data_IF_872914983079
#
_entry.id   IF_872914983079
#
_cell.length_a   1.000
_cell.length_b   1.000
_cell.length_c   1.000
_cell.angle_alpha   90.00
_cell.angle_beta   90.00
_cell.angle_gamma   90.00
#
_symmetry.space_group_name_H-M   'P 1'
#
loop_
_entity.id
_entity.type
_entity.pdbx_description
1 polymer ?
#
# COMPACT_ATOMS: atom_id res chain seq x y z
N UNK A 1 7.36 58.98 -25.74
CA UNK A 1 8.33 58.60 -24.80
C UNK A 1 7.79 57.56 -23.65
N UNK A 2 7.31 56.55 -23.92
CA UNK A 2 6.55 55.40 -22.64
C UNK A 2 7.22 54.62 -22.37
N UNK A 3 7.64 54.43 -21.36
CA UNK A 3 9.04 53.23 -20.54
C UNK A 3 7.66 52.24 -20.48
N UNK A 4 8.15 50.90 -21.14
CA UNK A 4 7.21 49.57 -20.77
C UNK A 4 8.54 48.73 -20.00
N UNK A 5 7.90 48.92 -18.78
CA UNK A 5 8.19 47.92 -17.25
C UNK A 5 7.48 46.44 -18.08
N UNK A 6 9.04 45.37 -17.97
CA UNK A 6 8.91 44.04 -18.28
C UNK A 6 8.95 43.50 -17.17
N UNK A 7 7.73 43.09 -16.87
CA UNK A 7 7.73 42.26 -15.60
C UNK A 7 7.76 40.79 -16.46
N UNK A 8 9.25 40.33 -15.71
CA UNK A 8 9.22 38.54 -15.53
C UNK A 8 8.82 38.20 -14.68
N UNK A 9 7.43 37.66 -14.97
CA UNK A 9 7.02 36.38 -14.54
C UNK A 9 7.43 35.05 -14.40
N UNK A 10 8.16 34.54 -13.62
CA UNK A 10 8.10 33.32 -13.53
C UNK A 10 7.39 32.52 -13.29
N UNK A 11 6.69 32.47 -14.71
CA UNK A 11 5.53 30.62 -14.75
C UNK A 11 6.21 29.90 -14.74
N UNK A 12 6.27 29.16 -13.57
CA UNK A 12 6.75 27.62 -13.31
C UNK A 12 5.27 26.97 -13.79
N UNK A 13 5.22 26.64 -14.90
CA UNK A 13 4.23 25.18 -15.86
C UNK A 13 5.12 24.11 -14.78
N UNK A 14 4.18 24.11 -13.72
CA UNK A 14 4.16 22.15 -13.27
C UNK A 14 3.00 22.00 -14.61
N UNK A 15 3.07 21.28 -15.13
CA UNK A 15 2.00 20.02 -16.02
C UNK A 15 1.81 18.76 -14.83
N UNK A 16 1.34 19.14 -14.27
CA UNK A 16 0.50 18.50 -13.54
C UNK A 16 -0.22 17.06 -14.46
N UNK A 17 0.28 16.06 -14.28
CA UNK A 17 -0.31 15.11 -14.94
C UNK A 17 -1.17 14.77 -14.17
N UNK A 18 -2.74 13.99 -14.61
CA UNK A 18 -3.74 14.16 -13.47
C UNK A 18 -3.63 12.82 -12.94
N UNK A 19 -2.92 12.74 -11.59
CA UNK A 19 -3.34 12.21 -10.61
C UNK A 19 -4.27 13.09 -9.27
N UNK A 20 -5.46 12.84 -8.89
CA UNK A 20 -5.95 13.38 -7.74
C UNK A 20 -5.04 13.39 -6.68
N UNK A 21 -4.05 14.01 -6.77
CA UNK A 21 -2.90 14.15 -5.80
C UNK A 21 -4.24 14.84 -3.94
N UNK A 22 -3.99 14.14 -3.29
CA UNK A 22 -4.48 14.31 -2.05
C UNK A 22 -3.49 15.39 -1.67
N UNK A 23 -4.32 16.70 -1.34
CA UNK A 23 -3.48 17.89 -0.52
C UNK A 23 -3.64 17.86 0.68
N UNK A 24 -2.46 17.80 1.74
CA UNK A 24 -2.24 18.35 2.77
C UNK A 24 -3.31 19.21 3.14
N UNK A 25 -4.44 19.01 3.68
CA UNK A 25 -5.29 20.30 4.35
C UNK A 25 -5.16 20.79 6.05
N UNK A 26 -4.61 20.32 6.43
CA UNK A 26 -3.58 20.23 7.85
C UNK A 26 -2.10 20.52 7.90
N UNK A 27 -2.18 21.85 9.21
CA UNK A 27 -0.45 22.09 9.50
C UNK A 27 0.15 20.44 9.91
N UNK A 28 -0.29 19.49 10.36
CA UNK A 28 0.00 18.24 10.65
C UNK A 28 0.00 17.25 9.92
N UNK A 29 -0.82 17.70 8.87
CA UNK A 29 -0.56 16.48 7.51
C UNK A 29 0.15 17.20 6.68
N UNK A 30 0.75 18.24 6.81
CA UNK A 30 1.53 19.32 5.97
C UNK A 30 3.44 18.71 6.57
N UNK A 31 3.19 18.32 7.65
CA UNK A 31 4.55 18.33 8.91
C UNK A 31 4.47 16.78 8.28
N UNK A 32 3.59 15.80 8.13
CA UNK A 32 3.82 14.20 8.30
C UNK A 32 4.27 14.13 6.61
N UNK A 33 3.68 14.73 5.48
CA UNK A 33 4.34 14.70 4.05
C UNK A 33 5.87 15.30 4.27
N UNK A 34 6.05 16.37 4.69
CA UNK A 34 7.20 16.51 5.06
C UNK A 34 8.65 15.84 5.83
N UNK A 35 7.96 14.89 6.32
CA UNK A 35 8.31 13.94 7.19
C UNK A 35 9.11 15.30 8.23
N UNK A 36 8.13 15.96 8.84
CA UNK A 36 9.28 17.35 9.32
C UNK A 36 8.54 16.63 10.96
N UNK A 37 9.50 15.87 11.33
CA UNK A 37 8.86 15.30 12.96
C UNK A 37 9.34 16.02 14.10
N UNK A 38 9.99 16.87 13.95
CA UNK A 38 10.06 18.20 14.87
C UNK A 38 8.89 19.21 14.97
N UNK A 39 8.17 19.72 13.50
CA UNK A 39 7.16 20.06 13.80
C UNK A 39 5.99 18.74 14.16
N UNK A 40 5.87 17.51 13.87
CA UNK A 40 4.48 17.03 13.89
C UNK A 40 4.81 16.87 16.03
N UNK A 41 5.77 17.01 16.57
CA UNK A 41 5.92 17.23 18.06
C UNK A 41 5.52 17.99 18.29
N UNK A 42 6.23 19.48 17.88
CA UNK A 42 5.27 20.33 18.21
C UNK A 42 3.88 20.61 17.91
N UNK A 43 3.74 20.65 16.96
CA UNK A 43 1.67 20.29 17.02
C UNK A 43 1.00 19.74 17.58
N UNK A 44 1.45 18.19 17.99
CA UNK A 44 1.22 17.41 18.89
C UNK A 44 0.96 18.37 20.15
N UNK A 45 1.98 18.89 20.76
CA UNK A 45 2.08 19.16 22.07
C UNK A 45 1.19 20.99 22.16
N UNK A 46 1.06 21.49 21.07
CA UNK A 46 0.68 22.88 21.17
C UNK A 46 -0.98 22.07 20.77
N UNK A 47 -1.42 20.47 21.24
CA UNK A 47 -3.23 20.37 21.49
C UNK A 47 -3.06 19.86 19.96
N UNK A 48 -2.83 20.22 18.83
CA UNK A 48 -3.80 19.29 17.59
C UNK A 48 -3.80 17.90 17.63
N UNK A 49 -4.18 17.76 17.10
CA UNK A 49 -5.28 16.26 17.47
C UNK A 49 -4.55 15.28 16.37
N UNK A 50 -4.02 13.98 16.83
CA UNK A 50 -3.81 13.17 16.50
C UNK A 50 -4.02 12.91 14.62
N UNK A 51 -5.92 12.67 14.24
CA UNK A 51 -6.37 12.57 13.63
C UNK A 51 -7.20 13.28 13.05
N UNK A 52 -6.23 14.36 12.96
CA UNK A 52 -6.88 15.99 12.40
C UNK A 52 -6.53 15.74 10.67
N UNK A 53 -7.98 15.78 9.76
CA UNK A 53 -7.46 15.77 8.06
C UNK A 53 -8.64 15.58 8.09
N UNK A 54 -9.90 15.24 9.43
CA UNK A 54 -11.40 14.89 8.40
C UNK A 54 -11.18 13.85 7.70
N UNK A 55 -11.77 13.39 6.45
CA UNK A 55 -12.36 12.61 4.82
C UNK A 55 -11.49 12.29 4.50
N UNK A 56 -10.05 13.17 4.21
CA UNK A 56 -8.86 12.71 3.47
C UNK A 56 -7.90 12.59 4.44
N UNK A 57 -6.51 12.46 3.78
CA UNK A 57 -5.82 11.56 4.33
C UNK A 57 -5.18 11.99 5.88
N UNK A 58 -4.84 11.23 6.67
CA UNK A 58 -4.88 11.85 8.35
C UNK A 58 -2.87 11.57 8.19
N UNK A 59 -2.17 12.30 9.22
CA UNK A 59 -0.77 12.61 9.08
C UNK A 59 -0.07 11.25 9.49
N UNK A 60 -0.96 10.84 9.66
CA UNK A 60 -0.61 8.97 9.99
C UNK A 60 -0.54 8.19 8.47
N UNK A 61 -1.29 8.21 8.04
CA UNK A 61 -1.38 7.99 6.53
C UNK A 61 -0.36 8.05 5.50
N UNK A 62 -0.07 9.83 5.47
CA UNK A 62 1.08 10.29 5.13
C UNK A 62 2.61 9.36 5.80
N UNK A 63 2.43 9.56 7.03
CA UNK A 63 4.30 8.98 7.76
C UNK A 63 3.91 7.54 7.24
N UNK A 64 3.27 6.62 7.17
CA UNK A 64 3.47 5.48 6.63
C UNK A 64 3.36 5.11 5.46
N UNK A 65 2.51 6.17 4.34
CA UNK A 65 3.33 5.84 3.08
C UNK A 65 5.10 6.69 2.84
N UNK A 66 5.07 7.40 3.70
CA UNK A 66 7.00 7.73 3.63
C UNK A 66 7.63 6.49 4.22
N UNK A 67 7.31 5.82 4.95
CA UNK A 67 7.70 4.82 6.13
C UNK A 67 8.35 5.72 7.07
N UNK A 68 8.17 6.79 7.69
CA UNK A 68 9.04 7.32 8.67
C UNK A 68 8.58 7.17 10.21
N UNK A 69 9.66 5.59 10.66
CA UNK A 69 8.98 5.32 12.07
C UNK A 69 8.68 6.41 13.15
N UNK A 70 9.37 7.37 13.25
CA UNK A 70 9.60 8.00 14.17
C UNK A 70 8.40 8.94 14.27
N UNK A 71 7.86 9.34 13.32
CA UNK A 71 6.54 10.00 12.74
C UNK A 71 5.01 9.31 13.11
N UNK A 72 5.39 7.40 12.86
CA UNK A 72 4.46 6.58 13.04
C UNK A 72 3.97 6.46 14.54
N UNK A 73 5.21 6.84 15.37
CA UNK A 73 5.62 6.48 16.72
C UNK A 73 4.91 8.00 17.40
N UNK A 74 4.94 8.89 17.09
CA UNK A 74 4.66 10.18 17.74
C UNK A 74 2.98 10.39 17.59
N UNK A 75 2.78 9.92 16.08
CA UNK A 75 1.24 10.25 16.24
C UNK A 75 -0.08 8.73 16.29
N UNK A 76 0.78 7.75 16.54
CA UNK A 76 0.51 6.59 17.90
C UNK A 76 0.35 6.96 18.99
N UNK A 77 1.54 7.22 19.55
CA UNK A 77 1.66 7.62 20.62
C UNK A 77 0.68 8.59 21.60
N UNK A 78 0.49 9.66 20.32
CA UNK A 78 -0.76 11.00 20.85
C UNK A 78 -2.02 10.31 20.55
N UNK A 79 -2.31 9.17 20.13
CA UNK A 79 -3.65 8.61 20.09
C UNK A 79 -4.02 8.79 18.86
N UNK A 80 -3.46 8.65 17.71
CA UNK A 80 -4.01 8.57 16.33
C UNK A 80 -4.68 7.02 15.93
N UNK A 81 -5.66 6.72 15.41
CA UNK A 81 -5.94 5.41 15.23
C UNK A 81 -5.10 5.00 14.27
N UNK A 82 -4.62 3.66 14.31
CA UNK A 82 -3.78 2.81 13.65
C UNK A 82 -4.91 2.42 11.99
N UNK A 83 -6.28 2.14 12.35
CA UNK A 83 -7.31 1.56 11.71
C UNK A 83 -7.74 2.79 10.86
N UNK A 84 -7.19 3.75 11.32
CA UNK A 84 -8.53 5.25 10.27
C UNK A 84 -7.97 5.22 9.07
N UNK A 85 -8.98 4.64 8.15
CA UNK A 85 -8.57 4.76 6.79
C UNK A 85 -8.84 6.35 6.04
N UNK A 86 -8.00 6.48 4.92
CA UNK A 86 -8.55 7.71 4.18
C UNK A 86 -8.99 7.23 3.12
N UNK A 87 -9.91 8.26 2.36
CA UNK A 87 -10.55 8.34 0.80
C UNK A 87 -9.73 9.15 0.08
N UNK A 88 -9.65 8.65 -0.87
CA UNK A 88 -8.76 9.40 -2.21
C UNK A 88 -10.45 9.80 -3.00
N UNK A 89 -11.58 9.27 -2.71
CA UNK A 89 -12.80 9.95 -3.57
C UNK A 89 -12.75 8.73 -4.56
N UNK A 90 -12.64 8.11 -4.95
CA UNK A 90 -12.58 6.75 -5.91
C UNK A 90 -12.37 5.53 -5.05
N UNK A 91 -13.27 5.29 -4.30
CA UNK A 91 -13.85 4.39 -3.45
C UNK A 91 -12.31 3.29 -2.90
N UNK A 92 -11.30 4.17 -2.89
CA UNK A 92 -9.99 3.45 -2.10
C UNK A 92 -9.75 3.56 -0.80
N UNK A 93 -10.27 3.28 0.30
CA UNK A 93 -10.49 3.65 1.60
C UNK A 93 -9.34 2.52 2.36
N UNK A 94 -8.32 3.08 2.08
CA UNK A 94 -7.10 2.36 2.58
C UNK A 94 -6.56 3.14 3.72
N UNK A 95 -6.26 1.66 4.68
CA UNK A 95 -5.53 1.92 5.83
C UNK A 95 -4.18 2.52 6.13
N UNK A 96 -3.49 3.07 6.51
CA UNK A 96 -1.87 3.41 7.38
C UNK A 96 -1.43 2.40 6.49
N UNK A 97 -1.63 0.69 7.43
CA UNK A 97 -1.12 -0.34 7.08
C UNK A 97 -1.01 -0.59 5.67
N UNK A 98 -2.04 -0.44 4.96
CA UNK A 98 -2.31 -0.67 3.32
C UNK A 98 -1.53 0.34 2.57
N UNK A 99 -1.78 1.64 2.85
CA UNK A 99 -0.60 2.35 1.99
C UNK A 99 0.93 2.12 2.50
N UNK A 100 1.23 1.73 3.66
CA UNK A 100 2.81 1.12 4.11
C UNK A 100 3.08 0.44 2.85
N UNK A 101 2.38 -0.99 3.00
CA UNK A 101 2.77 -1.77 1.80
C UNK A 101 2.51 -1.60 0.33
N UNK A 102 1.48 -1.00 -0.01
CA UNK A 102 1.56 -0.04 -1.22
C UNK A 102 3.07 0.41 -1.41
N UNK A 103 3.88 1.12 -0.75
CA UNK A 103 4.52 1.97 -0.63
C UNK A 103 6.33 1.11 -0.34
N UNK A 104 6.14 -0.23 0.03
CA UNK A 104 6.74 -0.88 -0.06
C UNK A 104 8.00 -0.43 1.61
N UNK A 105 7.08 0.06 2.18
CA UNK A 105 7.56 0.00 3.68
C UNK A 105 7.46 -1.17 4.33
N UNK A 106 8.31 -1.60 4.57
CA UNK A 106 8.47 -3.00 5.76
C UNK A 106 8.80 -2.36 6.87
N UNK A 107 9.90 -1.29 7.59
CA UNK A 107 9.79 -0.80 8.72
C UNK A 107 8.25 -0.36 9.48
N UNK A 108 7.89 0.60 8.09
CA UNK A 108 6.49 1.15 8.89
C UNK A 108 5.53 -0.04 9.03
N UNK A 109 5.39 -0.71 8.04
CA UNK A 109 4.81 -1.82 8.68
C UNK A 109 4.63 -2.61 9.52
N UNK A 110 5.91 -3.09 10.08
CA UNK A 110 6.05 -4.16 11.28
C UNK A 110 5.73 -3.35 12.24
N UNK A 111 6.19 -2.05 12.35
CA UNK A 111 5.51 -1.34 13.47
C UNK A 111 4.07 -1.00 13.68
N UNK A 112 3.06 -0.98 12.68
CA UNK A 112 2.24 -0.92 12.32
C UNK A 112 1.25 -2.13 13.17
N UNK A 113 1.57 -3.05 12.80
CA UNK A 113 1.60 -4.63 13.08
C UNK A 113 1.75 -4.39 14.46
N UNK A 114 2.82 -4.38 14.78
CA UNK A 114 2.91 -4.13 16.40
C UNK A 114 2.19 -3.35 17.40
N UNK A 115 1.75 -2.10 16.54
CA UNK A 115 0.59 -1.37 16.95
C UNK A 115 -0.86 -1.45 16.87
N UNK A 116 -1.02 -2.46 16.57
CA UNK A 116 -2.25 -3.72 16.29
C UNK A 116 -2.90 -2.90 14.96
N UNK A 117 -2.32 -2.58 14.17
CA UNK A 117 -2.97 -2.40 12.68
C UNK A 117 -4.00 -4.15 11.96
N UNK A 118 -4.83 -3.50 11.95
CA UNK A 118 -5.97 -4.99 10.98
C UNK A 118 -5.31 -5.36 10.17
N UNK A 119 -5.03 -6.92 10.06
CA UNK A 119 -4.88 -7.78 8.88
C UNK A 119 -5.81 -8.29 8.22
N UNK A 120 -6.70 -7.60 8.29
CA UNK A 120 -8.12 -8.27 7.45
C UNK A 120 -8.85 -7.74 6.81
N UNK A 121 -8.93 -6.51 7.17
CA UNK A 121 -9.48 -4.91 6.48
C UNK A 121 -9.16 -4.90 4.83
N UNK A 122 -10.01 -4.77 4.20
CA UNK A 122 -10.05 -4.81 2.90
C UNK A 122 -10.56 -3.35 2.38
N UNK A 123 -9.43 -2.88 1.55
CA UNK A 123 -9.46 -1.73 0.73
C UNK A 123 -9.90 -2.18 -0.71
N UNK A 124 -10.39 -0.82 -1.05
CA UNK A 124 -10.64 -0.28 -2.60
C UNK A 124 -11.24 -1.85 -3.79
N UNK A 125 -11.37 -1.70 -4.88
CA UNK A 125 -12.18 -2.22 -5.35
C UNK A 125 -11.91 -4.20 -5.29
N UNK A 126 -12.91 -5.12 -5.11
CA UNK A 126 -12.25 -6.32 -4.95
C UNK A 126 -12.04 -6.58 -3.24
N UNK A 127 -12.10 -5.40 -2.39
CA UNK A 127 -12.04 -5.40 -1.40
C UNK A 127 -10.37 -6.32 -0.84
N UNK A 128 -9.36 -5.48 -0.98
CA UNK A 128 -8.00 -6.11 -0.98
C UNK A 128 -7.76 -6.12 0.33
N UNK A 129 -6.73 -7.41 1.28
CA UNK A 129 -6.99 -7.21 2.15
C UNK A 129 -4.91 -7.32 2.47
N UNK A 130 -4.27 -6.57 3.32
CA UNK A 130 -3.18 -6.56 3.66
C UNK A 130 -2.48 -7.72 2.76
N UNK A 131 -2.45 -8.78 2.79
CA UNK A 131 -1.87 -10.02 2.40
C UNK A 131 -2.00 -10.27 1.14
N UNK A 132 -3.28 -10.08 0.46
CA UNK A 132 -4.02 -9.66 -1.05
C UNK A 132 -2.76 -9.18 -1.99
N UNK A 133 -2.87 -7.69 -1.10
CA UNK A 133 -1.97 -6.44 -2.00
C UNK A 133 -0.34 -6.72 -1.62
N UNK A 134 0.07 -7.46 -0.40
CA UNK A 134 1.69 -8.27 -0.86
C UNK A 134 1.58 -8.97 -1.60
N UNK A 135 0.90 -10.16 -1.73
CA UNK A 135 1.17 -11.24 -2.93
C UNK A 135 1.46 -10.38 -4.20
N UNK A 136 1.20 -9.53 -4.32
CA UNK A 136 1.47 -8.74 -5.65
C UNK A 136 2.69 -8.27 -6.08
N UNK A 137 3.66 -8.32 -5.08
CA UNK A 137 4.62 -7.92 -5.37
C UNK A 137 5.69 -9.07 -5.31
N UNK A 138 7.32 -8.71 -5.89
CA UNK A 138 7.60 -9.68 -6.41
C UNK A 138 8.98 -9.75 -5.13
N UNK A 139 8.78 -8.62 -4.05
CA UNK A 139 9.86 -8.89 -2.94
C UNK A 139 8.52 -9.76 -1.87
N UNK A 140 9.32 -10.84 -1.28
CA UNK A 140 8.26 -11.24 -0.33
C UNK A 140 8.34 -10.83 1.26
N UNK A 141 9.53 -10.02 1.11
CA UNK A 141 9.66 -9.58 2.97
C UNK A 141 8.45 -8.93 3.41
N UNK A 142 7.44 -8.12 2.98
CA UNK A 142 6.38 -7.65 3.22
C UNK A 142 5.18 -8.78 3.75
N UNK A 143 5.46 -9.59 2.36
CA UNK A 143 4.47 -10.86 3.00
C UNK A 143 4.38 -11.98 4.03
N UNK A 144 5.68 -12.40 4.44
CA UNK A 144 6.71 -12.70 5.59
C UNK A 144 6.11 -12.10 6.85
N UNK A 145 6.31 -10.91 7.16
CA UNK A 145 5.80 -10.04 7.62
C UNK A 145 4.22 -10.13 8.51
N UNK A 146 3.72 -9.99 7.12
CA UNK A 146 2.13 -10.13 7.29
C UNK A 146 1.32 -11.88 7.84
N UNK A 147 2.42 -12.61 7.34
CA UNK A 147 2.17 -13.91 7.29
C UNK A 147 3.02 -14.43 9.18
N UNK A 148 3.87 -13.76 9.26
CA UNK A 148 4.30 -14.33 10.56
C UNK A 148 3.48 -13.03 12.08
N UNK A 149 2.40 -12.32 11.39
CA UNK A 149 1.58 -11.22 12.12
C UNK A 149 0.18 -12.26 12.49
N UNK A 150 -0.03 -13.38 11.72
CA UNK A 150 -0.92 -14.16 12.01
C UNK A 150 -2.01 -14.36 10.36
N UNK A 151 -1.67 -13.24 9.40
CA UNK A 151 -2.39 -13.33 8.15
C UNK A 151 -2.63 -15.01 7.48
N UNK A 152 -4.15 -14.70 7.27
CA UNK A 152 -4.96 -15.85 6.58
C UNK A 152 -4.34 -16.36 5.08
N UNK A 153 -3.44 -17.09 4.69
CA UNK A 153 -2.41 -16.84 3.54
C UNK A 153 -4.10 -17.87 2.38
N UNK A 154 -5.44 -18.47 3.26
CA UNK A 154 -6.18 -18.84 2.45
C UNK A 154 -7.55 -17.39 1.95
N UNK A 155 -7.25 -16.49 2.36
CA UNK A 155 -7.97 -15.65 2.42
C UNK A 155 -8.86 -15.20 0.71
N UNK A 156 -9.81 -15.17 0.29
CA UNK A 156 -10.40 -14.37 -1.50
C UNK A 156 -10.74 -12.90 -0.60
N UNK A 157 -10.40 -12.54 -2.35
CA UNK A 157 -11.27 -11.31 -2.44
C UNK A 157 -12.74 -11.66 -3.49
N UNK A 158 -13.25 -10.40 -3.58
CA UNK A 158 -14.56 -10.15 -4.31
C UNK A 158 -14.48 -11.41 -5.09
N UNK A 159 -13.62 -11.15 -6.39
CA UNK A 159 -13.51 -12.41 -7.50
C UNK A 159 -12.67 -13.77 -7.40
N UNK A 160 -12.62 -14.01 -6.15
CA UNK A 160 -12.28 -15.18 -5.58
C UNK A 160 -10.67 -15.60 -5.59
N UNK A 161 -9.85 -14.26 -5.74
CA UNK A 161 -8.52 -14.57 -5.83
C UNK A 161 -7.99 -15.05 -4.41
N UNK A 162 -7.03 -15.76 -4.34
CA UNK A 162 -6.02 -15.66 -3.47
C UNK A 162 -4.87 -15.10 -3.18
N UNK A 163 -3.89 -15.25 -2.08
CA UNK A 163 -2.71 -14.57 -2.11
C UNK A 163 -2.25 -15.54 -2.91
N UNK A 164 -2.18 -16.58 -3.46
CA UNK A 164 -1.50 -17.95 -4.25
C UNK A 164 -1.50 -17.58 -5.31
N UNK A 165 -2.91 -17.67 -6.04
CA UNK A 165 -3.21 -17.21 -7.28
C UNK A 165 -2.90 -15.59 -7.76
N UNK A 166 -2.85 -14.58 -6.67
CA UNK A 166 -2.37 -13.68 -7.26
C UNK A 166 -0.51 -13.34 -7.22
N UNK A 167 0.22 -14.14 -6.06
CA UNK A 167 1.00 -14.62 -6.61
C UNK A 167 1.61 -14.83 -8.04
N UNK A 168 1.02 -15.94 -8.21
CA UNK A 168 1.10 -16.46 -9.78
C UNK A 168 1.17 -16.18 -10.81
N UNK A 169 -0.23 -15.02 -10.55
CA UNK A 169 -0.69 -13.85 -12.39
C UNK A 169 0.34 -13.09 -12.32
N UNK A 170 1.10 -12.88 -11.54
CA UNK A 170 2.49 -11.91 -11.72
C UNK A 170 1.25 -10.34 -11.32
N UNK A 171 0.55 -10.43 -10.76
CA UNK A 171 0.02 -8.92 -9.93
C UNK A 171 -0.78 -8.52 -11.63
N UNK A 172 -2.27 -8.10 -11.81
CA UNK A 172 -2.68 -7.31 -12.83
C UNK A 172 -3.24 -6.26 -11.57
N UNK A 173 -2.33 -5.82 -10.78
CA UNK A 173 -2.67 -4.37 -10.68
C UNK A 173 -2.75 -3.08 -11.25
N UNK A 174 -4.23 -3.03 -12.11
CA UNK A 174 -3.58 -1.65 -12.55
C UNK A 174 -3.63 -0.37 -11.85
N UNK A 175 -2.24 -0.05 -12.36
CA UNK A 175 -1.97 1.09 -11.48
C UNK A 175 -1.10 1.82 -12.82
N UNK A 176 -1.27 3.86 -12.77
CA UNK A 176 -0.30 4.49 -13.95
C UNK A 176 0.87 4.08 -13.75
N UNK A 177 1.63 3.94 -12.64
CA UNK A 177 3.14 3.38 -12.63
C UNK A 177 3.52 2.76 -12.21
N UNK A 178 2.76 1.50 -12.58
CA UNK A 178 3.51 0.16 -12.66
C UNK A 178 3.04 -0.50 -13.65
N UNK A 179 4.46 -0.89 -14.45
CA UNK A 179 4.74 -1.84 -15.93
C UNK A 179 3.25 -2.91 -15.85
N UNK A 180 2.31 -3.29 -16.86
CA UNK A 180 2.05 -4.36 -17.41
C UNK A 180 2.32 -5.89 -16.97
N UNK A 181 3.87 -5.74 -17.18
CA UNK A 181 4.73 -7.07 -16.87
C UNK A 181 5.36 -6.59 -15.67
N UNK A 182 4.68 -7.08 -14.01
CA UNK A 182 5.91 -8.01 -13.49
C UNK A 182 6.48 -9.08 -13.69
N UNK A 183 7.62 -9.16 -13.48
CA UNK A 183 8.37 -10.68 -13.44
C UNK A 183 7.64 -11.70 -12.68
N UNK A 184 7.64 -12.96 -13.04
CA UNK A 184 7.68 -14.31 -12.00
C UNK A 184 8.01 -13.89 -10.49
N UNK A 185 7.00 -14.11 -10.09
CA UNK A 185 7.08 -14.35 -8.56
C UNK A 185 7.54 -15.17 -7.70
N UNK A 186 8.79 -15.83 -7.94
CA UNK A 186 8.89 -16.94 -7.26
C UNK A 186 9.19 -16.87 -6.09
N UNK A 187 10.07 -15.81 -5.28
CA UNK A 187 9.86 -15.93 -4.05
C UNK A 187 9.06 -15.95 -2.87
N UNK A 188 7.94 -15.26 -3.77
CA UNK A 188 6.45 -14.60 -2.70
C UNK A 188 5.66 -16.26 -3.17
N UNK A 189 5.65 -16.87 -4.16
CA UNK A 189 4.92 -18.65 -4.52
C UNK A 189 5.42 -19.17 -3.22
N UNK A 190 7.00 -19.22 -3.41
CA UNK A 190 7.56 -20.05 -2.20
C UNK A 190 7.09 -19.64 -1.21
N UNK A 191 7.37 -18.19 -0.65
CA UNK A 191 7.26 -18.10 0.65
C UNK A 191 5.92 -18.51 1.16
N UNK A 192 4.64 -18.36 0.30
CA UNK A 192 3.25 -18.92 0.70
C UNK A 192 3.31 -20.38 0.97
N UNK A 193 3.62 -21.49 -0.03
CA UNK A 193 4.03 -22.29 -0.16
C UNK A 193 4.61 -23.08 1.53
N UNK A 194 6.12 -22.45 1.69
CA UNK A 194 6.69 -22.79 2.54
C UNK A 194 5.63 -22.46 3.80
N UNK A 195 5.34 -21.61 4.04
CA UNK A 195 4.48 -20.86 5.19
C UNK A 195 3.23 -21.99 5.52
N UNK A 196 2.36 -22.38 4.49
CA UNK A 196 1.31 -23.50 4.93
C UNK A 196 1.24 -24.51 3.31
N UNK A 197 2.18 -25.31 3.67
CA UNK A 197 2.65 -26.37 2.52
C UNK A 197 0.82 -27.35 2.02
N UNK A 198 0.23 -26.84 2.18
CA UNK A 198 -1.01 -27.74 2.02
C UNK A 198 -2.25 -26.62 1.37
N UNK A 199 -1.28 -25.75 1.08
CA UNK A 199 -1.82 -23.90 0.16
C UNK A 199 -2.48 -25.28 -1.44
N UNK A 200 -3.67 -25.25 -1.49
CA UNK A 200 -3.77 -25.73 -2.87
C UNK A 200 -4.85 -24.35 -3.43
N UNK A 201 -4.82 -24.41 -5.00
CA UNK A 201 -5.01 -23.67 -5.48
C UNK A 201 -6.57 -24.03 -5.74
N UNK A 202 -7.62 -23.18 -5.53
CA UNK A 202 -8.71 -23.35 -5.73
C UNK A 202 -9.24 -23.56 -7.34
N UNK A 203 -9.86 -24.25 -8.25
CA UNK A 203 -10.32 -24.50 -9.56
C UNK A 203 -11.39 -23.31 -9.59
N UNK A 204 -11.30 -22.33 -9.73
CA UNK A 204 -12.06 -21.00 -9.82
C UNK A 204 -11.48 -20.21 -11.27
N UNK A 205 -12.26 -19.12 -11.67
CA UNK A 205 -11.75 -18.39 -12.53
C UNK A 205 -10.52 -17.65 -12.57
N UNK A 206 -10.24 -17.26 -11.39
CA UNK A 206 -9.45 -16.36 -11.00
C UNK A 206 -7.76 -17.17 -10.90
N UNK A 207 -8.09 -18.76 -10.59
CA UNK A 207 -7.22 -19.76 -11.01
C UNK A 207 -6.88 -19.55 -12.43
N UNK A 208 -7.59 -20.43 -13.27
CA UNK A 208 -7.31 -19.94 -14.76
C UNK A 208 -6.74 -18.81 -15.14
N UNK A 209 -6.84 -17.77 -14.76
CA UNK A 209 -6.70 -16.47 -15.49
C UNK A 209 -5.04 -16.66 -14.87
N UNK A 210 -5.24 -16.85 -13.11
CA UNK A 210 -3.29 -16.84 -12.88
C UNK A 210 -2.43 -17.93 -13.73
N UNK A 211 -3.09 -18.76 -14.03
CA UNK A 211 -2.05 -20.33 -14.71
C UNK A 211 -1.85 -19.68 -16.40
N UNK A 212 -3.10 -19.42 -16.76
CA UNK A 212 -2.98 -18.32 -18.29
C UNK A 212 -2.28 -17.58 -17.94
N UNK A 213 -2.19 -16.43 -17.33
CA UNK A 213 -0.83 -15.29 -17.44
C UNK A 213 0.47 -15.70 -17.06
N UNK A 214 0.71 -16.59 -15.75
CA UNK A 214 2.11 -17.33 -15.80
C UNK A 214 2.37 -18.23 -16.97
N UNK A 215 1.62 -18.96 -17.72
CA UNK A 215 2.05 -19.57 -19.00
C UNK A 215 2.30 -18.34 -20.30
N UNK A 216 1.91 -17.11 -20.53
CA UNK A 216 2.51 -15.93 -21.47
C UNK A 216 3.23 -15.68 -21.11
N UNK A 217 4.07 -15.27 -19.55
CA UNK A 217 5.12 -14.59 -19.13
C UNK A 217 6.36 -15.55 -18.78
N UNK A 218 5.83 -16.99 -19.64
CA UNK A 218 6.98 -18.01 -19.01
C UNK A 218 7.45 -18.26 -17.87
N UNK A 219 6.41 -17.93 -17.10
CA UNK A 219 6.67 -17.91 -15.40
C UNK A 219 7.38 -19.81 -15.17
N UNK A 220 7.75 -20.75 -15.69
CA UNK A 220 8.10 -21.75 -15.48
C UNK A 220 8.47 -22.21 -14.14
N UNK A 221 9.40 -21.90 -13.47
CA UNK A 221 10.09 -22.08 -11.74
C UNK A 221 8.41 -21.89 -10.96
N UNK A 222 7.47 -20.74 -11.77
CA UNK A 222 6.17 -20.48 -10.14
C UNK A 222 5.46 -22.16 -11.20
N UNK A 223 4.80 -22.15 -12.04
CA UNK A 223 4.88 -23.26 -12.43
C UNK A 223 5.14 -24.65 -12.21
N UNK A 224 5.59 -24.95 -12.35
CA UNK A 224 6.65 -26.26 -11.42
C UNK A 224 6.53 -26.40 -9.78
N UNK A 225 6.21 -24.79 -9.68
CA UNK A 225 6.06 -25.01 -7.68
C UNK A 225 4.76 -25.25 -7.18
N UNK A 226 3.82 -24.81 -8.34
CA UNK A 226 2.42 -24.85 -7.86
C UNK A 226 1.89 -26.63 -8.65
N UNK A 227 2.77 -27.27 -9.39
CA UNK A 227 2.46 -28.25 -10.32
C UNK A 227 1.64 -28.54 -10.80
N UNK A 228 1.89 -27.21 -12.01
CA UNK A 228 1.88 -27.39 -13.22
C UNK A 228 2.22 -27.40 -14.40
#
# INVERSE_FOLDING_TARGET
MHRFTLVLGLGAALLAAGACAQRPETPLTQAAVRNDVGAIRQLLDDGHKADEGGDSWTALIWASRSGSVEAINLLVDAGADVNLPGSTGDDWDATPLQHAILQRQPAAVRLLLDRGADLNRGAGPGSLTPLLLAAGDTDPAILKLLLAHGADPTVEDENGSTPLSRAVSAGTLHGPDRPMFGGCRVETVRALIAHNPGLRLKRNSAWNDAIWWARVQRCEDVLRLIGE
#
